data_IF_706227240261
#
_entry.id   IF_706227240261
#
_cell.length_a   1.000
_cell.length_b   1.000
_cell.length_c   1.000
_cell.angle_alpha   90.00
_cell.angle_beta   90.00
_cell.angle_gamma   90.00
#
_symmetry.space_group_name_H-M   'P 1'
#
loop_
_entity.id
_entity.type
_entity.pdbx_description
1 polymer ?
#
# COMPACT_ATOMS: atom_id res chain seq x y z
N UNK A 1 24.89 15.08 -15.50
CA UNK A 1 23.60 14.36 -15.70
C UNK A 1 23.20 13.54 -14.86
N UNK A 2 22.10 14.02 -13.25
CA UNK A 2 22.13 13.70 -12.28
C UNK A 2 21.59 12.63 -12.41
N UNK A 3 21.47 11.74 -11.45
CA UNK A 3 20.45 10.07 -11.56
C UNK A 3 19.36 10.45 -10.71
N UNK A 4 18.37 10.17 -11.36
CA UNK A 4 17.18 9.70 -10.49
C UNK A 4 16.29 8.52 -10.90
N UNK A 5 16.04 7.85 -9.80
CA UNK A 5 15.43 6.81 -9.00
C UNK A 5 14.28 6.27 -9.21
N UNK A 6 12.97 5.30 -9.15
CA UNK A 6 11.68 5.88 -10.02
C UNK A 6 10.60 4.77 -8.44
N UNK A 7 9.26 5.54 -8.02
CA UNK A 7 8.44 5.04 -7.25
C UNK A 7 6.68 4.57 -8.13
N UNK A 8 6.09 3.67 -7.22
CA UNK A 8 4.74 3.83 -7.30
C UNK A 8 4.17 4.75 -6.10
N UNK A 9 3.29 5.97 -7.56
CA UNK A 9 2.50 6.56 -6.77
C UNK A 9 1.57 6.57 -6.25
N UNK A 10 0.77 5.37 -5.32
CA UNK A 10 -0.02 5.60 -4.35
C UNK A 10 0.22 5.41 -3.04
N UNK A 11 1.68 5.49 -2.15
CA UNK A 11 1.98 5.51 -1.49
C UNK A 11 2.68 7.07 -0.91
N UNK A 12 2.80 7.67 -1.74
CA UNK A 12 2.95 8.92 -1.85
C UNK A 12 1.74 9.90 -1.46
N UNK A 13 0.66 9.60 -1.96
CA UNK A 13 -0.56 11.01 -2.54
C UNK A 13 -1.10 10.15 -0.90
N UNK A 14 -0.84 9.19 0.01
CA UNK A 14 -1.39 8.83 1.36
C UNK A 14 -0.36 10.08 2.04
N UNK A 15 0.69 10.48 2.01
CA UNK A 15 1.34 10.95 3.21
C UNK A 15 2.10 12.41 2.24
N UNK A 16 1.34 12.93 1.38
CA UNK A 16 1.11 14.25 0.95
C UNK A 16 1.18 15.46 2.12
N UNK A 17 0.45 15.57 2.95
CA UNK A 17 0.70 16.74 3.63
C UNK A 17 1.40 16.74 4.69
N UNK A 18 1.82 15.65 4.98
CA UNK A 18 2.84 15.51 5.97
C UNK A 18 4.14 15.81 5.89
N UNK A 19 4.51 15.54 4.19
CA UNK A 19 6.07 15.55 3.70
C UNK A 19 5.50 16.60 3.26
N UNK A 20 4.84 17.51 3.01
CA UNK A 20 4.41 18.90 2.47
C UNK A 20 4.96 19.88 3.52
N UNK A 21 4.95 19.36 5.12
CA UNK A 21 5.01 21.10 5.78
C UNK A 21 6.68 20.54 6.22
N UNK A 22 7.07 19.57 6.30
CA UNK A 22 9.06 19.25 6.53
C UNK A 22 9.14 19.83 5.06
N UNK A 23 9.14 20.03 4.36
CA UNK A 23 10.08 20.57 3.08
C UNK A 23 10.81 19.61 2.23
N UNK A 24 10.29 18.72 2.22
CA UNK A 24 11.37 17.77 1.96
C UNK A 24 11.08 17.35 0.26
N UNK A 25 11.63 17.13 -0.34
CA UNK A 25 12.02 17.04 -1.98
C UNK A 25 11.66 15.62 -2.50
N UNK A 26 10.93 15.21 -2.69
CA UNK A 26 9.83 14.21 -3.09
C UNK A 26 10.20 13.15 -4.08
N UNK A 27 10.68 12.22 -3.70
CA UNK A 27 11.16 11.23 -5.38
C UNK A 27 10.24 9.91 -4.58
N UNK A 28 10.39 9.07 -6.27
CA UNK A 28 9.47 7.75 -6.16
C UNK A 28 11.10 6.68 -6.39
N UNK A 29 10.21 5.75 -5.77
CA UNK A 29 11.08 4.31 -5.85
C UNK A 29 9.67 3.14 -5.95
N UNK A 30 9.98 2.04 -7.00
CA UNK A 30 8.87 1.53 -7.46
C UNK A 30 8.07 0.48 -6.80
N UNK A 31 8.57 0.26 -5.20
CA UNK A 31 7.80 -0.01 -4.47
C UNK A 31 8.28 0.56 -2.57
N UNK A 32 7.67 0.37 -1.62
CA UNK A 32 7.66 0.81 -0.46
C UNK A 32 8.79 0.25 0.16
N UNK A 33 9.36 -1.40 -0.23
CA UNK A 33 10.33 -1.99 0.24
C UNK A 33 11.47 -2.02 -0.61
N UNK A 34 11.47 -1.29 -1.53
CA UNK A 34 12.58 -1.31 -2.87
C UNK A 34 12.95 0.22 -2.17
N UNK A 35 12.59 0.98 -1.56
CA UNK A 35 12.72 2.08 -1.39
C UNK A 35 13.26 2.31 -0.80
N UNK A 36 13.24 1.35 0.74
CA UNK A 36 14.26 0.99 1.69
C UNK A 36 15.39 0.35 1.63
N UNK A 37 15.43 -0.47 0.76
CA UNK A 37 16.43 -1.44 0.41
C UNK A 37 17.52 -0.14 -0.55
N UNK A 38 16.76 0.33 -1.69
CA UNK A 38 17.12 1.83 -2.19
C UNK A 38 18.34 2.76 -1.07
N UNK A 39 17.39 3.14 -0.42
CA UNK A 39 18.37 3.94 0.96
C UNK A 39 19.25 3.18 1.52
N UNK A 40 18.99 1.86 2.06
CA UNK A 40 19.94 1.22 2.82
C UNK A 40 21.55 1.37 1.74
N UNK A 41 21.21 0.57 0.46
CA UNK A 41 22.13 0.20 -0.69
C UNK A 41 23.04 1.74 -1.23
N UNK A 42 22.51 3.07 -0.77
CA UNK A 42 23.08 4.01 -1.25
C UNK A 42 23.74 4.51 0.24
N UNK A 43 23.49 4.27 1.30
CA UNK A 43 23.87 5.59 2.61
C UNK A 43 24.13 6.46 2.32
N UNK A 44 23.55 7.61 1.89
CA UNK A 44 23.14 8.40 1.88
C UNK A 44 22.50 9.12 3.04
N UNK A 45 22.40 10.36 4.00
CA UNK A 45 22.06 10.57 5.16
C UNK A 45 20.80 11.93 5.27
N UNK A 46 21.36 12.21 3.54
CA UNK A 46 20.05 13.34 3.46
C UNK A 46 18.67 12.89 2.48
N UNK A 47 18.83 11.57 2.23
CA UNK A 47 17.58 10.75 1.80
C UNK A 47 16.94 10.00 2.70
N UNK A 48 15.51 10.00 2.72
CA UNK A 48 14.95 8.67 3.37
C UNK A 48 14.03 7.97 2.83
N UNK A 49 12.82 7.03 3.41
CA UNK A 49 12.18 6.05 2.70
C UNK A 49 10.90 5.82 3.49
N UNK A 50 9.70 6.14 2.51
CA UNK A 50 8.60 6.11 3.65
C UNK A 50 8.27 4.61 3.34
N UNK A 51 8.36 3.31 4.16
CA UNK A 51 8.25 2.00 4.21
C UNK A 51 7.45 1.68 5.45
N UNK A 52 7.14 0.13 5.19
CA UNK A 52 7.17 -0.54 6.62
C UNK A 52 8.16 -0.41 7.15
N UNK A 53 7.54 -0.29 9.03
CA UNK A 53 8.68 -0.78 9.78
C UNK A 53 8.98 -2.01 9.74
N UNK A 54 9.10 -3.24 9.23
CA UNK A 54 9.15 -4.59 8.48
C UNK A 54 10.42 -3.98 7.71
N UNK A 55 10.13 -3.23 6.55
CA UNK A 55 11.58 -3.04 5.99
C UNK A 55 12.54 -2.25 6.34
N UNK A 56 12.32 -1.67 7.34
CA UNK A 56 13.18 -0.77 8.09
C UNK A 56 14.17 -1.71 8.16
N UNK A 57 13.73 -2.94 9.25
CA UNK A 57 14.43 -4.03 10.27
C UNK A 57 14.89 -4.70 9.18
N UNK A 58 14.45 -5.16 8.33
CA UNK A 58 14.96 -5.81 6.75
C UNK A 58 16.20 -5.02 6.28
N UNK A 59 16.65 -3.98 6.40
CA UNK A 59 17.63 -3.46 5.63
C UNK A 59 18.68 -2.79 6.72
N UNK A 60 17.96 -2.44 7.91
CA UNK A 60 18.85 -1.99 8.87
C UNK A 60 18.71 -0.62 8.76
N UNK A 61 17.31 -0.27 9.10
CA UNK A 61 17.20 1.36 8.77
C UNK A 61 16.26 2.02 9.96
N UNK A 62 16.98 3.55 10.04
CA UNK A 62 16.71 3.86 11.29
C UNK A 62 15.12 4.28 11.10
N UNK A 63 14.12 4.39 12.38
CA UNK A 63 12.98 4.84 12.15
C UNK A 63 12.50 6.38 12.37
N UNK A 64 12.69 7.31 11.52
CA UNK A 64 12.67 8.16 12.45
C UNK A 64 11.31 9.31 12.38
N UNK A 65 10.34 8.28 12.13
CA UNK A 65 8.83 8.74 12.17
C UNK A 65 8.15 8.01 11.55
N UNK A 66 6.92 7.39 13.06
CA UNK A 66 5.92 6.11 12.37
C UNK A 66 4.55 7.54 12.34
N UNK A 67 3.17 6.52 11.83
CA UNK A 67 2.84 6.88 11.77
C UNK A 67 2.51 8.14 10.57
N UNK A 68 2.95 8.10 9.56
CA UNK A 68 3.25 9.30 8.79
C UNK A 68 2.43 9.09 7.69
N UNK A 69 1.20 8.48 7.73
CA UNK A 69 0.32 8.50 6.57
C UNK A 69 -0.77 9.24 6.85
N UNK A 70 -1.05 10.29 6.08
CA UNK A 70 -2.04 11.03 6.34
C UNK A 70 -3.71 10.44 7.20
N UNK A 71 -4.11 9.60 6.50
CA UNK A 71 -5.43 8.70 6.92
C UNK A 71 -4.97 7.45 7.82
N UNK A 72 -5.10 7.21 9.16
CA UNK A 72 -5.17 6.17 9.80
C UNK A 72 -6.37 4.82 9.68
N UNK A 73 -6.91 5.42 8.80
CA UNK A 73 -8.29 4.35 8.93
C UNK A 73 -7.73 3.27 7.43
N UNK A 74 -6.57 3.37 6.73
CA UNK A 74 -6.29 2.93 5.81
C UNK A 74 -6.16 1.56 6.26
N UNK A 75 -7.18 0.32 6.08
CA UNK A 75 -7.03 -0.81 6.30
C UNK A 75 -6.90 -1.70 4.84
N UNK A 76 -6.19 -2.68 4.79
CA UNK A 76 -5.94 -3.60 3.45
C UNK A 76 -6.50 -5.12 3.83
N UNK A 77 -7.09 -5.12 3.41
CA UNK A 77 -7.57 -6.48 3.60
C UNK A 77 -7.03 -8.07 2.80
N UNK A 78 -6.62 -8.84 3.46
CA UNK A 78 -6.08 -9.86 2.28
C UNK A 78 -7.33 -10.92 2.58
N UNK A 79 -6.70 -11.85 1.48
CA UNK A 79 -7.75 -13.21 1.46
C UNK A 79 -6.73 -14.25 1.07
N UNK A 80 -6.46 -15.54 1.94
CA UNK A 80 -6.15 -16.47 1.74
C UNK A 80 -6.60 -17.33 0.88
N UNK A 81 -6.14 -17.78 -0.11
CA UNK A 81 -6.79 -19.06 -0.78
C UNK A 81 -5.96 -20.24 -0.89
N UNK A 82 -6.84 -21.74 -1.12
CA UNK A 82 -5.65 -22.94 -1.05
C UNK A 82 -6.63 -23.51 -2.42
N UNK A 83 -5.96 -24.36 -2.75
CA UNK A 83 -6.53 -25.84 -3.45
C UNK A 83 -7.50 -26.41 -2.91
N UNK A 84 -7.29 -26.87 -1.78
CA UNK A 84 -8.35 -28.18 -1.27
C UNK A 84 -9.40 -27.05 -0.19
N UNK A 85 -10.49 -27.38 -0.21
CA UNK A 85 -11.55 -26.99 0.71
C UNK A 85 -11.32 -27.09 2.16
N UNK A 86 -11.03 -26.20 2.86
CA UNK A 86 -10.90 -26.19 4.55
C UNK A 86 -12.50 -25.80 4.62
N UNK A 87 -13.16 -27.20 5.49
CA UNK A 87 -14.14 -27.46 5.50
C UNK A 87 -14.26 -26.90 7.27
N UNK A 88 -15.48 -25.67 6.86
CA UNK A 88 -15.00 -24.63 7.88
C UNK A 88 -16.37 -25.35 9.09
N UNK A 89 -15.61 -25.36 10.70
CA UNK A 89 -16.77 -25.83 11.85
C UNK A 89 -17.41 -25.00 11.95
N UNK A 90 -19.00 -25.34 12.63
CA UNK A 90 -19.87 -24.17 13.44
C UNK A 90 -19.67 -23.20 14.81
N UNK A 91 -18.13 -23.96 15.15
CA UNK A 91 -17.51 -23.03 16.44
C UNK A 91 -17.45 -21.76 16.27
N UNK A 92 -17.38 -21.30 15.21
CA UNK A 92 -16.99 -19.67 15.12
C UNK A 92 -18.07 -19.08 13.73
N UNK A 93 -17.73 -17.52 13.81
CA UNK A 93 -18.48 -17.13 12.85
C UNK A 93 -17.44 -16.80 11.36
N UNK A 94 -18.39 -17.71 10.44
CA UNK A 94 -17.44 -17.11 9.11
C UNK A 94 -17.80 -16.46 7.91
N UNK A 95 -17.40 -15.75 6.91
CA UNK A 95 -17.76 -15.00 6.06
C UNK A 95 -17.44 -16.32 4.50
N UNK A 96 -18.31 -15.83 3.72
CA UNK A 96 -18.28 -16.86 2.51
C UNK A 96 -18.36 -15.54 1.27
N UNK A 97 -17.37 -15.97 0.14
CA UNK A 97 -17.83 -14.76 -0.70
C UNK A 97 -18.08 -15.92 -1.77
N UNK A 98 -18.94 -15.17 -2.76
CA UNK A 98 -19.53 -15.49 -3.72
C UNK A 98 -19.52 -15.04 -5.12
N UNK A 99 -19.36 -15.43 -6.34
CA UNK A 99 -19.37 -14.42 -7.40
C UNK A 99 -20.16 -15.13 -8.34
N UNK A 100 -20.88 -14.49 -9.18
CA UNK A 100 -22.20 -14.85 -9.79
C UNK A 100 -22.32 -13.91 -10.77
N UNK A 101 -22.84 -14.38 -12.09
CA UNK A 101 -23.01 -13.27 -13.18
C UNK A 101 -24.62 -13.15 -13.84
N UNK A 102 -25.23 -12.15 -13.88
CA UNK A 102 -26.43 -11.93 -14.02
C UNK A 102 -26.78 -11.28 -15.72
N UNK A 103 -28.09 -11.92 -16.64
CA UNK A 103 -27.96 -11.53 -18.06
C UNK A 103 -29.10 -10.06 -17.39
N UNK A 104 -28.25 -8.83 -17.83
CA UNK A 104 -29.04 -7.28 -17.68
C UNK A 104 -30.11 -7.49 -18.94
N UNK A 105 -31.15 -7.01 -18.91
CA UNK A 105 -31.93 -7.13 -20.07
C UNK A 105 -31.89 -5.48 -19.95
N UNK A 106 -31.80 -5.11 -20.91
CA UNK A 106 -32.10 -3.19 -20.96
C UNK A 106 -32.99 -2.86 -21.22
N UNK A 107 -33.49 -1.86 -21.02
CA UNK A 107 -34.86 -1.55 -20.78
C UNK A 107 -34.69 -0.01 -21.42
N UNK A 108 -35.76 0.24 -22.53
CA UNK A 108 -35.37 1.28 -23.44
C UNK A 108 -36.73 2.56 -21.77
N UNK A 109 -36.50 3.23 -21.11
CA UNK A 109 -37.12 4.04 -20.51
C UNK A 109 -37.30 5.87 -21.35
N UNK A 110 -38.60 5.98 -21.20
CA UNK A 110 -39.22 7.20 -21.51
C UNK A 110 -39.75 8.29 -20.51
N UNK A 111 -38.80 8.99 -20.57
CA UNK A 111 -40.08 10.27 -19.58
C UNK A 111 -41.63 10.51 -20.31
N UNK A 112 -42.54 10.90 -19.44
CA UNK A 112 -44.00 11.24 -20.30
C UNK A 112 -43.86 12.39 -20.74
#
# INVERSE_FOLDING_TARGET
MPYDLPLHMPALAKCEMTLSKLGIVRVSADDTAGAAQMVASRGERDTGAAASARAAKVYELNVLAEKTQDDDDNITCFLIVAREPNIAGTDRLYKTSIVFTLEEVQVFCKKP
#
